data_IF_963823627847
#
_entry.id   IF_963823627847
#
_cell.length_a   1.000
_cell.length_b   1.000
_cell.length_c   1.000
_cell.angle_alpha   90.00
_cell.angle_beta   90.00
_cell.angle_gamma   90.00
#
_symmetry.space_group_name_H-M   'P 1'
#
loop_
_entity.id
_entity.type
_entity.pdbx_description
1 polymer ?
#
# COMPACT_ATOMS: atom_id res chain seq x y z
N UNK A 1 -32.93 19.22 -11.10
CA UNK A 1 -32.39 17.94 -11.35
C UNK A 1 -30.67 18.19 -11.41
N UNK A 2 -30.03 18.17 -10.09
CA UNK A 2 -28.35 17.73 -9.86
C UNK A 2 -28.01 17.71 -10.68
N UNK A 3 -26.86 17.95 -11.61
CA UNK A 3 -26.02 17.17 -12.14
C UNK A 3 -24.98 16.70 -11.60
N UNK A 4 -24.49 16.06 -10.80
CA UNK A 4 -23.81 14.85 -10.26
C UNK A 4 -22.27 15.77 -10.60
N UNK A 5 -21.64 16.08 -10.25
CA UNK A 5 -19.78 16.73 -10.52
C UNK A 5 -19.24 15.46 -11.66
N UNK A 6 -19.27 15.64 -12.56
CA UNK A 6 -18.59 14.72 -13.23
C UNK A 6 -17.03 14.22 -12.76
N UNK A 7 -16.96 13.85 -11.77
CA UNK A 7 -15.59 13.44 -11.33
C UNK A 7 -15.22 12.47 -12.02
N UNK A 8 -14.07 12.19 -12.46
CA UNK A 8 -13.29 11.46 -13.56
C UNK A 8 -13.14 10.27 -13.03
N UNK A 9 -13.10 9.04 -13.43
CA UNK A 9 -13.22 7.53 -12.76
C UNK A 9 -11.63 7.76 -11.76
N UNK A 10 -12.12 6.98 -10.73
CA UNK A 10 -10.68 7.22 -10.10
C UNK A 10 -9.29 6.32 -10.38
N UNK A 11 -8.47 6.85 -10.33
CA UNK A 11 -7.44 6.15 -11.06
C UNK A 11 -5.88 6.02 -9.43
N UNK A 12 -6.30 4.29 -9.32
CA UNK A 12 -5.80 3.90 -8.40
C UNK A 12 -4.32 3.32 -8.55
N UNK A 13 -3.41 3.87 -7.99
CA UNK A 13 -2.17 3.40 -8.10
C UNK A 13 -1.84 2.71 -6.47
N UNK A 14 -1.36 1.39 -6.73
CA UNK A 14 -0.61 0.37 -6.05
C UNK A 14 0.99 0.64 -5.82
N UNK A 15 1.44 0.82 -5.03
CA UNK A 15 2.71 1.28 -4.45
C UNK A 15 3.19 0.24 -3.56
N UNK A 16 4.74 -0.08 -4.38
CA UNK A 16 5.49 -0.79 -2.95
C UNK A 16 6.86 0.32 -2.39
N UNK A 17 7.07 0.44 -1.17
CA UNK A 17 7.97 0.87 -0.89
C UNK A 17 8.93 0.19 -0.05
N UNK A 18 10.35 -0.04 -0.75
CA UNK A 18 11.60 -0.71 0.30
C UNK A 18 11.84 0.53 1.57
N UNK A 19 11.46 -0.66 2.65
CA UNK A 19 11.47 0.01 4.20
C UNK A 19 12.90 -0.87 4.20
N UNK A 20 13.38 -1.92 3.93
CA UNK A 20 14.81 -2.33 4.07
C UNK A 20 15.62 -1.75 5.24
N UNK A 21 16.22 -0.11 4.39
CA UNK A 21 17.43 0.38 5.11
C UNK A 21 16.99 0.92 6.37
N UNK A 22 15.72 0.52 6.85
CA UNK A 22 15.52 0.79 8.22
C UNK A 22 15.14 -0.33 9.24
N UNK A 23 15.14 -1.38 8.91
CA UNK A 23 15.11 -3.10 9.40
C UNK A 23 16.10 -3.77 10.01
N UNK A 24 16.35 -4.30 11.27
CA UNK A 24 16.72 -4.74 11.76
C UNK A 24 17.70 -5.80 11.13
N UNK A 25 18.97 -6.28 10.95
CA UNK A 25 19.75 -7.46 9.85
C UNK A 25 18.73 -8.79 10.18
N UNK A 26 18.68 -8.92 11.16
CA UNK A 26 18.13 -10.38 11.49
C UNK A 26 16.66 -10.84 11.46
N UNK A 27 16.08 -9.54 10.94
CA UNK A 27 14.91 -9.38 10.20
C UNK A 27 14.81 -9.29 9.36
N UNK A 28 15.41 -8.64 8.81
CA UNK A 28 15.74 -8.69 7.07
C UNK A 28 16.24 -10.20 6.22
N UNK A 29 17.08 -10.91 7.32
CA UNK A 29 17.61 -12.04 7.10
C UNK A 29 16.65 -13.28 6.62
N UNK A 30 15.53 -13.22 7.50
CA UNK A 30 14.17 -13.66 7.78
C UNK A 30 12.94 -13.30 6.81
N UNK A 31 13.20 -12.24 6.10
CA UNK A 31 12.21 -11.59 4.86
C UNK A 31 13.10 -11.72 3.79
N UNK A 32 13.93 -12.60 3.70
CA UNK A 32 14.93 -12.90 2.50
C UNK A 32 15.79 -11.98 1.64
N UNK A 33 16.11 -10.99 2.68
CA UNK A 33 17.00 -9.71 2.87
C UNK A 33 16.27 -8.51 2.03
N UNK A 34 15.13 -8.08 2.11
CA UNK A 34 13.99 -7.11 1.91
C UNK A 34 12.98 -7.68 2.83
N UNK A 35 11.61 -5.82 2.72
CA UNK A 35 10.73 -6.30 3.16
C UNK A 35 10.47 -4.87 2.64
N UNK A 36 8.61 -4.68 2.28
CA UNK A 36 8.58 -3.88 1.25
C UNK A 36 7.06 -3.31 2.08
N UNK A 37 6.71 -2.04 2.17
CA UNK A 37 5.42 -1.83 2.56
C UNK A 37 4.70 -1.50 1.13
N UNK A 38 3.66 -2.45 0.86
CA UNK A 38 2.80 -2.52 0.25
C UNK A 38 1.33 -1.95 0.81
N UNK A 39 0.66 -1.42 -0.92
CA UNK A 39 -0.87 -0.18 -0.55
C UNK A 39 -1.11 -0.05 -2.03
N UNK A 40 -2.25 0.79 -2.00
CA UNK A 40 -2.72 1.87 -3.09
C UNK A 40 -3.43 2.63 -2.46
N UNK A 41 -3.44 3.81 -3.69
CA UNK A 41 -4.05 5.35 -3.05
C UNK A 41 -4.88 5.45 -4.80
N UNK A 42 -5.82 6.54 -4.53
CA UNK A 42 -6.18 7.05 -5.16
C UNK A 42 -5.63 8.05 -5.51
N UNK A 43 -4.93 8.32 -7.19
CA UNK A 43 -4.01 9.45 -7.51
C UNK A 43 -5.14 10.59 -7.67
N UNK A 44 -6.45 10.62 -8.20
CA UNK A 44 -7.61 11.76 -8.22
C UNK A 44 -7.78 12.35 -7.36
N UNK A 45 -7.83 11.88 -6.01
CA UNK A 45 -7.85 12.36 -4.91
C UNK A 45 -6.80 13.44 -4.06
N UNK A 46 -6.67 14.49 -3.11
CA UNK A 46 -6.15 15.32 -2.84
C UNK A 46 -7.17 15.46 -1.47
N UNK A 47 -5.93 15.31 -0.45
CA UNK A 47 -6.42 15.58 0.89
C UNK A 47 -5.84 16.14 1.62
N UNK A 48 -5.91 17.24 2.38
CA UNK A 48 -5.45 17.99 3.17
C UNK A 48 -5.65 18.44 4.18
N UNK A 49 -5.02 17.19 5.11
CA UNK A 49 -4.90 17.41 6.77
C UNK A 49 -4.20 18.42 7.40
N UNK A 50 -5.11 19.42 7.45
CA UNK A 50 -4.87 21.01 8.32
C UNK A 50 -3.22 21.64 8.00
N UNK A 51 -3.17 20.97 6.67
CA UNK A 51 -1.31 21.49 5.80
C UNK A 51 -2.00 22.21 4.60
N UNK A 52 -1.21 22.66 3.70
CA UNK A 52 -1.24 23.41 2.47
C UNK A 52 -0.85 22.81 1.64
N UNK A 53 -0.08 21.45 1.98
CA UNK A 53 0.61 20.85 1.28
C UNK A 53 -0.45 20.04 0.97
N UNK A 54 -0.73 19.16 -0.13
CA UNK A 54 -1.44 17.84 -0.75
C UNK A 54 -0.71 16.60 0.02
N UNK A 55 -1.81 15.68 0.67
CA UNK A 55 -1.28 14.42 1.03
C UNK A 55 -2.43 13.67 0.10
N UNK A 56 -2.02 12.19 0.03
CA UNK A 56 -2.67 11.23 -0.59
C UNK A 56 -3.25 10.37 0.77
N UNK A 57 -4.07 9.56 0.55
CA UNK A 57 -4.63 8.67 1.46
C UNK A 57 -4.20 7.37 0.82
N UNK A 58 -3.65 6.66 2.13
CA UNK A 58 -3.03 5.17 1.10
C UNK A 58 -3.83 4.04 1.87
N UNK A 59 -5.08 3.69 1.28
CA UNK A 59 -6.16 2.37 1.81
C UNK A 59 -5.38 1.50 2.55
N UNK A 60 -4.83 1.12 2.68
CA UNK A 60 -3.95 -0.30 3.11
C UNK A 60 -2.32 0.11 3.00
N UNK A 61 -1.67 -0.21 3.93
CA UNK A 61 -0.33 -0.51 3.75
C UNK A 61 -0.03 -2.05 5.05
N UNK A 62 0.74 -2.61 4.45
CA UNK A 62 1.09 -4.14 4.42
C UNK A 62 2.89 -4.38 4.37
N UNK A 63 3.13 -5.08 5.33
CA UNK A 63 4.66 -5.47 4.90
C UNK A 63 4.56 -6.80 4.16
N UNK A 64 5.48 -7.15 3.16
CA UNK A 64 5.78 -7.95 2.72
C UNK A 64 6.90 -8.21 2.29
N UNK A 65 7.30 -9.45 2.92
CA UNK A 65 8.90 -9.65 2.71
C UNK A 65 8.96 -10.29 1.11
N UNK A 66 10.52 -9.76 0.98
CA UNK A 66 11.02 -10.51 -0.59
C UNK A 66 10.74 -11.64 -0.62
N UNK A 67 11.08 -12.47 0.54
CA UNK A 67 10.61 -14.05 0.40
C UNK A 67 10.49 -14.40 2.02
N UNK A 68 9.60 -15.35 1.71
CA UNK A 68 9.45 -16.06 2.86
C UNK A 68 10.41 -17.56 3.43
N UNK A 69 10.46 -17.96 4.68
CA UNK A 69 10.95 -18.76 4.62
C UNK A 69 10.38 -20.26 4.48
N UNK A 70 11.31 -21.40 4.10
CA UNK A 70 10.35 -22.59 3.72
C UNK A 70 10.04 -23.49 4.30
N UNK A 71 10.55 -23.37 5.99
CA UNK A 71 9.79 -23.97 6.61
C UNK A 71 8.78 -23.60 7.19
N UNK A 72 7.54 -24.59 7.16
CA UNK A 72 5.91 -23.71 7.83
C UNK A 72 5.62 -23.10 9.40
N UNK A 73 6.65 -23.56 9.80
CA UNK A 73 6.87 -23.18 11.48
C UNK A 73 7.24 -21.51 11.57
N UNK A 74 8.29 -21.61 10.98
CA UNK A 74 9.33 -20.13 10.53
C UNK A 74 8.42 -18.97 9.57
N UNK A 75 7.51 -19.23 8.77
CA UNK A 75 6.76 -18.82 8.22
C UNK A 75 5.70 -17.91 8.87
N UNK A 76 5.14 -18.90 9.45
CA UNK A 76 4.02 -18.58 10.58
C UNK A 76 3.70 -17.78 11.88
N UNK A 77 5.44 -17.95 12.14
CA UNK A 77 6.05 -16.84 13.30
C UNK A 77 6.43 -15.67 12.52
N UNK A 78 6.98 -15.79 11.02
CA UNK A 78 7.31 -14.01 10.16
C UNK A 78 6.14 -13.59 9.86
N UNK A 79 4.72 -14.04 10.11
CA UNK A 79 3.53 -13.74 9.50
C UNK A 79 3.00 -12.87 10.77
N UNK A 80 2.97 -13.82 11.94
CA UNK A 80 2.68 -12.99 12.72
C UNK A 80 3.32 -12.09 13.12
N UNK A 81 4.82 -11.85 13.19
CA UNK A 81 5.42 -11.12 13.52
C UNK A 81 5.30 -9.31 12.82
N UNK A 82 4.66 -10.17 11.38
CA UNK A 82 4.59 -8.65 10.49
C UNK A 82 3.47 -8.21 10.67
N UNK A 83 2.30 -9.01 10.83
CA UNK A 83 1.01 -8.08 11.19
C UNK A 83 1.15 -7.55 13.18
N UNK A 84 1.86 -8.11 13.76
CA UNK A 84 2.25 -7.09 14.78
C UNK A 84 2.75 -6.13 14.66
N UNK A 85 3.78 -5.97 13.40
CA UNK A 85 4.11 -4.97 13.39
C UNK A 85 3.36 -3.69 12.51
N UNK A 86 2.44 -4.16 12.12
CA UNK A 86 1.30 -3.28 11.42
C UNK A 86 0.95 -2.76 12.70
N UNK A 87 0.59 -1.93 12.97
CA UNK A 87 0.07 -0.43 13.81
C UNK A 87 -1.53 -0.87 13.43
N UNK A 88 -2.22 -1.19 14.30
CA UNK A 88 -3.89 -1.03 13.94
C UNK A 88 -4.48 0.01 13.66
N UNK A 89 -3.60 1.12 12.78
CA UNK A 89 -4.49 2.42 11.87
C UNK A 89 -3.62 1.91 10.64
N UNK A 90 -4.58 1.44 9.94
CA UNK A 90 -4.58 0.40 8.71
C UNK A 90 -4.49 1.13 7.89
N UNK A 91 -4.32 2.97 7.90
CA UNK A 91 -4.31 4.03 6.87
C UNK A 91 -3.33 5.08 7.18
N UNK A 92 -2.56 5.61 6.30
CA UNK A 92 -1.52 6.09 6.71
C UNK A 92 -1.96 7.60 5.07
N UNK A 93 -1.46 8.93 6.02
CA UNK A 93 -1.28 10.25 4.69
C UNK A 93 0.18 10.27 4.32
N UNK A 94 0.28 10.03 2.96
CA UNK A 94 1.17 10.51 2.75
C UNK A 94 1.45 11.97 2.14
N UNK A 95 2.18 12.65 2.28
CA UNK A 95 2.43 14.48 1.45
C UNK A 95 2.44 13.48 -0.18
N UNK A 96 1.90 14.24 -1.14
CA UNK A 96 1.46 14.22 -2.42
C UNK A 96 3.05 13.87 -3.26
N UNK A 97 3.90 15.30 -2.30
CA UNK A 97 5.52 15.43 -3.23
C UNK A 97 5.90 14.37 -2.72
N UNK A 98 6.32 13.50 -1.23
CA UNK A 98 7.27 12.46 -0.91
C UNK A 98 6.36 11.15 -1.89
N UNK A 99 5.04 11.04 -2.24
CA UNK A 99 5.02 9.72 -3.20
C UNK A 99 5.66 10.18 -4.90
N UNK A 100 5.78 11.62 -5.27
CA UNK A 100 5.77 12.11 -6.35
C UNK A 100 7.26 12.03 -6.38
N UNK A 101 7.96 11.86 -5.77
CA UNK A 101 9.54 11.62 -5.16
C UNK A 101 10.04 10.41 -5.49
N UNK A 102 8.99 9.43 -4.80
CA UNK A 102 9.37 7.80 -4.84
C UNK A 102 8.88 7.74 -5.81
N UNK A 103 8.01 7.67 -6.89
CA UNK A 103 7.34 7.27 -8.17
C UNK A 103 8.48 7.78 -8.91
N UNK A 104 9.58 8.83 -8.98
CA UNK A 104 9.91 9.36 -9.73
C UNK A 104 11.51 8.39 -9.82
N UNK A 105 12.00 8.33 -8.28
CA UNK A 105 12.96 7.25 -7.83
C UNK A 105 13.00 5.85 -8.52
N UNK A 106 11.49 5.32 -8.20
CA UNK A 106 11.84 4.05 -8.71
C UNK A 106 10.29 3.97 -8.97
N UNK A 107 10.26 4.05 -10.60
CA UNK A 107 8.51 3.66 -11.35
C UNK A 107 8.33 2.43 -11.60
N UNK A 108 8.71 1.86 -11.64
CA UNK A 108 8.36 0.14 -11.20
C UNK A 108 7.75 -0.52 -10.39
N UNK A 109 7.45 0.26 -9.12
CA UNK A 109 6.94 0.05 -7.75
C UNK A 109 5.74 0.78 -7.64
N UNK A 110 5.74 1.22 -8.75
CA UNK A 110 4.41 1.86 -8.84
C UNK A 110 3.65 1.47 -10.39
N UNK A 111 2.11 0.75 -10.00
CA UNK A 111 1.82 0.82 -11.15
C UNK A 111 0.21 1.44 -10.74
N UNK A 112 -0.49 1.88 -11.87
CA UNK A 112 -1.67 1.67 -12.10
C UNK A 112 -2.16 0.42 -12.01
N UNK A 113 -3.69 0.49 -11.59
CA UNK A 113 -4.53 -0.57 -11.07
C UNK A 113 -5.65 -0.05 -11.91
N UNK A 114 -6.34 -0.77 -12.50
CA UNK A 114 -7.87 -0.67 -13.02
C UNK A 114 -9.12 -1.74 -12.47
N UNK A 115 -9.08 -1.05 -11.11
CA UNK A 115 -10.39 -1.85 -10.11
C UNK A 115 -11.77 -0.91 -10.11
N UNK A 116 -12.73 -1.51 -10.11
CA UNK A 116 -13.99 -0.79 -10.28
C UNK A 116 -14.27 -1.22 -9.10
N UNK A 117 -14.37 0.19 -7.99
CA UNK A 117 -14.54 -0.12 -6.77
C UNK A 117 -15.78 0.58 -6.37
N UNK A 118 -16.88 -0.82 -6.18
CA UNK A 118 -18.07 0.11 -5.68
C UNK A 118 -18.07 0.78 -4.04
N UNK A 119 -18.27 1.83 -3.88
CA UNK A 119 -18.04 2.70 -3.37
C UNK A 119 -19.54 2.50 -2.27
N UNK A 120 -20.73 1.76 -2.75
CA UNK A 120 -21.97 1.53 -1.82
C UNK A 120 -21.67 0.71 -0.46
N UNK A 121 -20.08 -0.22 -1.18
CA UNK A 121 -20.04 -1.03 -0.06
C UNK A 121 -18.56 -0.47 0.69
N UNK A 122 -18.57 -1.00 2.46
CA UNK A 122 -17.83 -0.64 3.15
C UNK A 122 -16.32 -0.56 2.63
N UNK A 123 -15.55 0.14 3.25
CA UNK A 123 -14.03 0.47 2.70
C UNK A 123 -12.93 -0.56 2.86
N UNK A 124 -13.04 -1.84 4.39
CA UNK A 124 -12.88 -2.90 4.61
C UNK A 124 -13.04 -3.46 3.25
N UNK A 125 -14.68 -3.65 2.80
CA UNK A 125 -14.99 -4.87 2.13
C UNK A 125 -14.38 -4.84 0.86
N UNK A 126 -14.02 -3.52 -0.27
CA UNK A 126 -13.47 -2.99 -1.56
C UNK A 126 -11.67 -2.87 -1.33
N UNK A 127 -11.36 -2.61 0.07
CA UNK A 127 -9.80 -2.47 0.32
C UNK A 127 -9.32 -3.82 -0.20
N UNK A 128 -9.86 -4.88 0.53
CA UNK A 128 -10.02 -6.50 0.72
C UNK A 128 -9.83 -6.90 -0.72
N UNK A 129 -11.04 -6.67 -1.48
CA UNK A 129 -10.64 -6.94 -2.84
C UNK A 129 -9.78 -6.56 -3.88
N UNK A 130 -9.25 -4.97 -3.44
CA UNK A 130 -8.27 -4.60 -4.23
C UNK A 130 -6.92 -5.38 -3.93
N UNK A 131 -6.71 -5.79 -2.74
CA UNK A 131 -5.52 -6.43 -2.10
C UNK A 131 -5.78 -7.93 -2.64
N UNK A 132 -6.50 -8.65 -3.00
CA UNK A 132 -6.95 -10.14 -3.34
C UNK A 132 -6.78 -9.27 -4.91
N UNK A 133 -7.36 -8.61 -5.65
CA UNK A 133 -7.14 -8.46 -6.89
C UNK A 133 -5.44 -7.70 -7.32
N UNK A 134 -4.44 -7.77 -6.10
CA UNK A 134 -3.23 -7.72 -6.00
C UNK A 134 -2.23 -8.66 -6.15
N UNK A 135 -2.33 -9.73 -5.42
CA UNK A 135 -2.38 -10.55 -4.97
C UNK A 135 -1.81 -11.30 -5.98
N UNK A 136 -0.61 -11.15 -6.50
CA UNK A 136 0.47 -12.62 -7.00
C UNK A 136 1.00 -11.20 -8.32
N UNK A 137 0.20 -9.99 -8.02
CA UNK A 137 1.22 -8.68 -9.03
C UNK A 137 3.09 -8.53 -8.13
N UNK A 138 3.70 -8.19 -9.08
CA UNK A 138 5.01 -8.30 -8.79
C UNK A 138 5.43 -6.83 -7.59
N UNK A 139 4.18 -6.00 -7.57
CA UNK A 139 4.16 -4.70 -6.54
C UNK A 139 3.80 -5.05 -5.01
N UNK A 140 2.50 -6.37 -4.99
CA UNK A 140 2.12 -6.84 -3.82
C UNK A 140 2.27 -7.91 -3.39
#
# INVERSE_FOLDING_TARGET
MSTAPNYPAPRYIACRIDVSPYCQSDFLARCGGKVYLTGFFDDSVNTHLCSLTPSVYVHSLGFVPEAYPEGDEEREALDTELMEIQTTEDSDYYGRPTIERLRKAQPEDFKAVDVEIDREDSEEAWTDEVREHLSGNPVF
#
